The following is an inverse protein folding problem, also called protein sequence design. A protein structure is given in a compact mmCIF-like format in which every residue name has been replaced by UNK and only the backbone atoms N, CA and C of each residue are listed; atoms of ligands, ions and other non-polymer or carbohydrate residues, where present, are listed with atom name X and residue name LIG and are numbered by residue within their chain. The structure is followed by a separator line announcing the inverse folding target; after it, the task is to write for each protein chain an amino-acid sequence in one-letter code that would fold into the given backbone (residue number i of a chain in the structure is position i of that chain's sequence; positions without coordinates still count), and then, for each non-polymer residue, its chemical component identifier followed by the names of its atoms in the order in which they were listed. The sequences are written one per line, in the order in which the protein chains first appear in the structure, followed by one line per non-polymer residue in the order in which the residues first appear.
data_IF_861778919413
#
_entry.id   IF_861778919413
#
_cell.length_a   1.000
_cell.length_b   1.000
_cell.length_c   1.000
_cell.angle_alpha   90.00
_cell.angle_beta   90.00
_cell.angle_gamma   90.00
#
_symmetry.space_group_name_H-M   'P 1'
#
loop_
_entity.id
_entity.type
_entity.pdbx_description
1 polymer ?
#
# COMPACT_ATOMS: atom_id res chain seq x y z
N UNK A 1 12.85 51.10 -27.36
CA UNK A 1 11.82 50.97 -26.94
C UNK A 1 11.01 50.10 -28.01
N UNK A 2 11.40 48.63 -27.79
CA UNK A 2 10.60 47.76 -28.59
C UNK A 2 9.70 47.01 -28.24
N UNK A 3 8.72 47.30 -28.57
CA UNK A 3 7.11 46.61 -28.22
C UNK A 3 7.36 45.31 -28.53
N UNK A 4 6.67 44.49 -27.25
CA UNK A 4 6.55 43.51 -27.50
C UNK A 4 5.25 42.97 -28.37
N UNK A 5 5.61 41.56 -29.47
CA UNK A 5 4.09 41.47 -30.51
C UNK A 5 3.22 40.82 -29.41
N UNK A 6 2.16 40.67 -30.24
CA UNK A 6 0.62 40.48 -29.41
C UNK A 6 0.96 38.85 -29.51
N UNK A 7 1.65 38.15 -29.86
CA UNK A 7 1.52 37.04 -29.35
C UNK A 7 2.45 36.34 -28.27
N UNK A 8 3.09 37.33 -27.48
CA UNK A 8 3.01 36.93 -26.10
C UNK A 8 2.00 37.46 -25.36
N UNK A 9 0.95 38.18 -25.45
CA UNK A 9 -0.20 38.24 -24.27
C UNK A 9 -1.62 37.06 -24.54
N UNK A 10 -1.27 36.31 -25.43
CA UNK A 10 -2.48 35.23 -25.47
C UNK A 10 -2.05 34.33 -24.02
N UNK A 11 -0.33 33.76 -24.75
CA UNK A 11 0.33 32.57 -24.35
C UNK A 11 0.27 32.96 -22.41
N UNK A 12 0.53 34.03 -21.69
CA UNK A 12 -0.09 34.82 -20.61
C UNK A 12 -0.89 34.21 -20.35
N UNK A 13 -2.25 35.11 -20.72
CA UNK A 13 -3.76 35.03 -20.60
C UNK A 13 -4.25 33.20 -20.23
N UNK A 14 -4.13 32.14 -20.78
CA UNK A 14 -3.62 30.60 -20.94
C UNK A 14 -2.94 30.35 -19.96
N UNK A 15 -2.05 30.76 -19.45
CA UNK A 15 -1.22 30.27 -18.48
C UNK A 15 -2.22 30.48 -16.96
N UNK A 16 -2.86 31.90 -16.74
CA UNK A 16 -3.78 32.70 -15.46
C UNK A 16 -4.58 31.65 -15.43
N UNK A 17 -5.38 31.23 -17.19
CA UNK A 17 -6.92 30.64 -16.57
C UNK A 17 -6.80 29.27 -16.78
N UNK A 18 -5.57 28.72 -16.35
CA UNK A 18 -5.13 27.18 -16.05
C UNK A 18 -4.78 27.08 -14.88
N UNK A 19 -4.22 28.40 -14.22
CA UNK A 19 -4.29 28.55 -12.85
C UNK A 19 -5.79 28.27 -12.02
N UNK A 20 -6.03 29.18 -12.61
CA UNK A 20 -7.77 29.13 -12.05
C UNK A 20 -8.81 28.01 -12.18
N UNK A 21 -8.56 27.02 -13.51
CA UNK A 21 -9.08 26.04 -13.28
C UNK A 21 -8.63 25.28 -12.23
N UNK A 22 -7.50 25.09 -12.03
CA UNK A 22 -6.81 24.28 -10.86
C UNK A 22 -7.39 24.30 -9.71
N UNK A 23 -8.66 25.40 -9.32
CA UNK A 23 -9.18 26.18 -7.91
C UNK A 23 -10.63 25.20 -8.03
N UNK A 24 -11.29 24.61 -9.00
CA UNK A 24 -12.27 24.22 -8.97
C UNK A 24 -12.29 23.03 -7.70
N UNK A 25 -12.49 22.89 -6.99
CA UNK A 25 -12.55 22.58 -5.89
C UNK A 25 -13.93 21.73 -6.21
N UNK A 26 -13.71 19.84 -6.93
CA UNK A 26 -14.69 19.14 -6.98
C UNK A 26 -15.32 18.89 -6.13
N UNK A 27 -16.65 19.34 -5.34
CA UNK A 27 -16.91 19.37 -3.87
C UNK A 27 -17.31 17.99 -3.60
N UNK A 28 -17.76 17.28 -5.01
CA UNK A 28 -17.94 15.87 -4.33
C UNK A 28 -16.25 14.67 -4.31
N UNK A 29 -15.52 15.14 -5.02
CA UNK A 29 -14.17 14.47 -4.83
C UNK A 29 -13.96 15.18 -3.33
N UNK A 30 -13.87 16.58 -3.24
CA UNK A 30 -13.73 16.73 -1.87
C UNK A 30 -14.58 16.15 -0.46
N UNK A 31 -15.72 16.03 -0.63
CA UNK A 31 -16.60 15.28 0.36
C UNK A 31 -16.00 13.69 0.35
N UNK A 32 -15.68 13.20 -0.90
CA UNK A 32 -15.47 12.17 -1.08
C UNK A 32 -14.19 11.25 -0.22
N UNK A 33 -13.27 12.36 -0.43
CA UNK A 33 -11.89 12.32 0.54
C UNK A 33 -12.03 12.84 1.86
N UNK A 34 -12.80 13.72 2.66
CA UNK A 34 -13.43 13.59 3.51
C UNK A 34 -13.78 12.56 4.85
N UNK A 35 -15.04 12.34 3.91
CA UNK A 35 -15.65 11.07 4.27
C UNK A 35 -14.72 9.68 4.42
N UNK A 36 -14.12 9.38 3.68
CA UNK A 36 -12.89 8.10 3.41
C UNK A 36 -11.92 8.89 4.82
N UNK A 37 -11.48 9.71 5.24
CA UNK A 37 -10.55 9.85 6.25
C UNK A 37 -11.16 10.22 7.84
N UNK A 38 -12.86 10.13 7.75
CA UNK A 38 -13.72 9.94 8.71
C UNK A 38 -12.98 8.94 9.72
N UNK A 39 -12.61 7.85 9.68
CA UNK A 39 -12.50 6.94 10.40
C UNK A 39 -10.87 7.49 11.48
N UNK A 40 -10.12 8.12 10.46
CA UNK A 40 -8.64 8.41 10.71
C UNK A 40 -8.90 9.48 12.09
N UNK A 41 -9.83 10.65 11.38
CA UNK A 41 -10.02 11.98 12.00
C UNK A 41 -10.62 11.75 13.61
N UNK A 42 -11.58 10.70 13.60
CA UNK A 42 -12.32 10.35 14.97
C UNK A 42 -11.11 9.57 16.00
N UNK A 43 -10.12 8.85 15.08
CA UNK A 43 -9.15 8.51 16.30
C UNK A 43 -8.10 9.59 16.24
N UNK A 44 -8.20 10.32 15.50
CA UNK A 44 -7.13 11.30 15.89
C UNK A 44 -7.66 11.85 16.89
N UNK A 45 -9.21 12.58 16.90
CA UNK A 45 -9.84 13.23 17.94
C UNK A 45 -9.78 12.44 19.61
N UNK A 46 -10.03 11.42 19.24
CA UNK A 46 -10.04 10.41 20.36
C UNK A 46 -8.57 10.69 21.08
N UNK A 47 -7.64 10.22 20.37
CA UNK A 47 -6.24 10.38 21.14
C UNK A 47 -5.81 11.31 21.71
N UNK A 48 -6.34 13.03 20.96
CA UNK A 48 -5.79 14.32 21.24
C UNK A 48 -6.30 14.42 22.42
N UNK A 49 -7.87 14.15 22.65
CA UNK A 49 -8.57 14.35 24.11
C UNK A 49 -8.12 13.36 24.99
N UNK A 50 -7.58 12.52 24.93
CA UNK A 50 -7.56 11.30 25.72
C UNK A 50 -6.15 11.91 25.94
N UNK A 51 -5.28 12.24 25.51
CA UNK A 51 -3.95 12.58 25.58
C UNK A 51 -3.94 14.00 26.77
N UNK A 52 -4.71 15.06 26.27
CA UNK A 52 -4.76 16.48 26.36
C UNK A 52 -5.89 16.17 28.23
N UNK A 53 -6.96 14.79 28.36
CA UNK A 53 -7.04 15.01 29.41
C UNK A 53 -6.41 14.73 30.70
N UNK A 54 -5.32 13.36 30.19
CA UNK A 54 -4.49 12.66 30.94
C UNK A 54 -3.52 13.86 31.68
N UNK A 55 -3.02 14.76 30.50
CA UNK A 55 -2.04 15.39 31.01
C UNK A 55 -2.35 16.71 31.61
N UNK A 56 -3.62 16.82 31.55
CA UNK A 56 -4.60 18.37 32.05
C UNK A 56 -4.86 17.80 33.76
N UNK A 57 -5.57 16.81 34.10
CA UNK A 57 -7.02 16.43 34.76
C UNK A 57 -5.90 15.54 35.35
N UNK A 58 -5.01 14.65 35.19
CA UNK A 58 -4.27 13.62 36.21
C UNK A 58 -2.83 13.55 36.31
N UNK A 59 -1.94 14.79 35.72
CA UNK A 59 -1.12 15.66 35.91
C UNK A 59 -0.71 16.68 36.37
N UNK A 60 -1.86 17.61 35.85
CA UNK A 60 -2.22 18.33 36.83
C UNK A 60 -1.93 19.85 35.65
N UNK A 61 -1.10 19.63 34.53
CA UNK A 61 -0.49 21.05 33.60
C UNK A 61 -1.62 21.72 32.84
N UNK A 62 -1.69 22.68 33.24
CA UNK A 62 -2.38 23.65 33.03
C UNK A 62 -2.85 24.07 31.46
N UNK A 63 -1.56 23.68 30.68
CA UNK A 63 -1.84 23.94 29.05
C UNK A 63 -1.13 23.25 28.47
N UNK A 64 -1.28 21.75 28.44
CA UNK A 64 -0.46 20.57 27.62
C UNK A 64 -0.55 20.76 25.97
N UNK A 65 -0.30 21.75 26.09
CA UNK A 65 -0.10 21.98 24.46
C UNK A 65 0.70 20.88 23.59
N UNK A 66 1.74 20.53 24.48
CA UNK A 66 2.87 19.33 23.49
C UNK A 66 2.06 17.59 23.60
N UNK A 67 1.26 17.84 24.34
CA UNK A 67 0.38 16.51 24.32
C UNK A 67 0.02 16.25 23.32
N UNK A 68 -0.94 17.46 23.14
CA UNK A 68 -1.84 17.54 22.05
C UNK A 68 -1.35 17.26 20.44
N UNK A 69 0.18 18.57 20.59
CA UNK A 69 0.58 18.57 19.04
C UNK A 69 1.43 17.58 19.11
N UNK A 70 1.95 17.04 19.28
CA UNK A 70 2.61 15.68 19.45
C UNK A 70 1.63 14.37 19.11
N UNK A 71 0.43 13.98 19.65
CA UNK A 71 0.01 13.45 19.60
C UNK A 71 -0.82 13.45 18.06
N UNK A 72 -1.17 14.57 17.55
CA UNK A 72 -1.38 14.40 16.31
C UNK A 72 -0.98 14.67 15.46
N UNK A 73 0.34 15.35 15.46
CA UNK A 73 1.49 14.93 14.57
C UNK A 73 1.69 13.83 14.16
N UNK A 74 1.94 12.75 15.36
CA UNK A 74 2.31 10.97 15.55
C UNK A 74 1.39 10.61 14.28
N UNK A 75 -0.03 10.71 15.20
CA UNK A 75 -0.87 9.61 14.37
C UNK A 75 -1.37 10.25 12.81
N UNK A 76 -0.97 11.49 12.54
CA UNK A 76 -1.22 11.88 11.31
C UNK A 76 -2.60 11.93 10.02
N UNK A 77 -3.32 12.02 9.17
CA UNK A 77 -4.33 12.18 8.63
C UNK A 77 -4.05 11.06 7.64
N UNK A 78 -3.15 10.36 7.68
CA UNK A 78 -2.40 9.25 6.30
C UNK A 78 -3.10 7.97 7.06
N UNK A 79 -4.14 7.17 5.84
CA UNK A 79 -4.83 6.54 6.44
C UNK A 79 -4.17 5.20 7.35
N UNK A 80 -2.74 5.36 6.73
CA UNK A 80 -1.55 3.86 7.42
C UNK A 80 -0.51 4.68 8.19
N UNK A 81 -0.61 5.03 8.96
CA UNK A 81 0.69 5.67 9.77
C UNK A 81 1.04 4.36 10.49
N UNK A 82 1.52 3.05 10.32
CA UNK A 82 2.35 2.24 10.98
C UNK A 82 2.57 2.17 12.52
N UNK A 83 2.29 1.27 13.10
CA UNK A 83 2.68 1.90 14.53
C UNK A 83 3.91 1.94 15.03
N UNK A 84 5.45 1.27 14.00
CA UNK A 84 6.48 1.65 14.19
C UNK A 84 6.81 3.57 13.36
N UNK A 85 5.87 3.44 12.57
CA UNK A 85 5.71 5.08 11.98
C UNK A 85 5.29 6.37 13.10
N UNK A 86 4.21 5.56 13.63
CA UNK A 86 4.21 6.53 15.27
C UNK A 86 4.93 6.84 16.32
N UNK A 87 5.82 5.62 16.51
CA UNK A 87 6.76 5.76 17.37
C UNK A 87 7.62 6.11 16.91
N UNK A 88 8.54 6.18 15.92
CA UNK A 88 9.79 6.50 15.25
C UNK A 88 9.65 8.34 15.42
N UNK A 89 8.36 8.84 15.09
CA UNK A 89 7.52 10.59 14.59
C UNK A 89 7.33 10.50 16.07
N UNK A 90 6.83 10.02 17.05
CA UNK A 90 6.96 10.31 18.58
C UNK A 90 7.93 10.20 18.86
N UNK A 91 9.03 9.47 18.77
CA UNK A 91 10.56 9.38 19.47
C UNK A 91 11.07 10.98 19.10
N UNK A 92 11.00 11.14 17.62
CA UNK A 92 12.05 12.40 16.90
C UNK A 92 11.33 13.65 18.08
N UNK A 93 9.94 13.65 18.03
CA UNK A 93 9.48 15.19 18.47
C UNK A 93 9.78 15.18 20.12
N UNK A 94 9.91 13.68 20.92
CA UNK A 94 10.52 14.01 21.99
C UNK A 94 12.08 14.31 22.18
N UNK A 95 13.00 13.89 21.31
CA UNK A 95 14.22 14.39 21.25
C UNK A 95 14.20 15.88 20.64
N UNK A 96 13.43 16.52 20.02
CA UNK A 96 13.29 17.78 19.69
C UNK A 96 13.07 18.55 21.36
N UNK A 97 12.06 18.15 21.09
CA UNK A 97 11.53 18.76 22.84
C UNK A 97 12.56 19.26 23.92
N UNK A 98 12.86 17.63 24.36
CA UNK A 98 13.98 17.47 25.12
C UNK A 98 15.02 18.40 25.24
N UNK A 99 15.68 18.33 23.67
CA UNK A 99 17.04 19.27 23.32
C UNK A 99 17.16 20.34 23.39
N UNK A 100 15.76 20.75 23.13
CA UNK A 100 15.46 22.70 23.37
C UNK A 100 15.19 23.01 24.19
N UNK A 101 14.32 22.25 25.81
CA UNK A 101 13.90 22.22 27.04
C UNK A 101 15.95 22.62 27.55
N UNK A 102 16.35 21.69 27.31
CA UNK A 102 18.20 21.07 27.70
C UNK A 102 18.64 22.57 27.34
N UNK A 103 18.64 23.42 25.68
CA UNK A 103 19.54 24.25 24.82
C UNK A 103 18.58 25.91 25.34
N UNK A 104 17.40 25.73 25.82
CA UNK A 104 16.93 26.98 26.66
C UNK A 104 17.56 27.26 28.51
N UNK A 105 18.02 26.06 28.99
CA UNK A 105 17.74 25.95 30.15
C UNK A 105 20.48 26.41 29.98
N UNK A 106 20.69 26.32 29.00
CA UNK A 106 22.05 26.99 28.68
C UNK A 106 22.24 28.42 28.33
N UNK A 107 21.10 28.67 27.15
CA UNK A 107 21.31 29.78 26.43
C UNK A 107 20.09 31.07 26.29
N UNK A 108 18.93 30.55 27.39
CA UNK A 108 18.12 31.15 27.45
C UNK A 108 17.30 31.62 25.86
N UNK A 109 16.42 32.17 26.23
CA UNK A 109 15.75 32.80 24.78
C UNK A 109 15.67 33.64 23.59
N UNK A 110 15.68 33.90 22.40
CA UNK A 110 15.96 34.90 21.61
C UNK A 110 15.97 34.42 20.21
N UNK A 111 15.90 35.30 19.21
CA UNK A 111 15.43 34.90 17.62
C UNK A 111 17.13 34.34 17.78
N UNK A 112 18.40 34.67 17.75
CA UNK A 112 19.35 33.97 17.14
C UNK A 112 19.64 32.66 18.28
N UNK A 113 19.11 32.48 19.27
CA UNK A 113 19.07 31.16 19.89
C UNK A 113 18.36 30.38 19.29
N UNK A 114 16.81 30.68 19.10
CA UNK A 114 15.78 29.73 18.06
C UNK A 114 16.85 29.43 16.68
N UNK A 115 17.18 30.00 16.09
CA UNK A 115 17.86 30.09 14.65
C UNK A 115 18.97 28.68 15.04
N UNK A 116 20.13 28.91 16.41
CA UNK A 116 20.75 27.60 16.32
C UNK A 116 20.28 26.22 17.24
N UNK A 117 19.34 26.66 17.50
CA UNK A 117 18.33 25.37 18.33
C UNK A 117 17.79 24.09 17.06
N UNK A 118 16.84 25.44 16.32
CA UNK A 118 16.20 24.83 15.48
C UNK A 118 17.65 24.32 14.52
N UNK A 119 18.88 24.75 14.15
CA UNK A 119 20.33 23.88 13.34
C UNK A 119 20.86 23.20 14.01
N UNK A 120 20.44 23.12 14.94
CA UNK A 120 21.05 21.92 15.53
C UNK A 120 19.94 20.57 15.89
N UNK A 121 18.45 20.43 16.03
CA UNK A 121 17.82 19.65 15.98
C UNK A 121 17.59 19.29 14.38
N UNK A 122 17.71 19.68 13.57
CA UNK A 122 17.19 19.27 11.92
C UNK A 122 18.34 18.52 11.56
N UNK A 123 20.02 19.20 12.21
CA UNK A 123 20.78 18.24 11.88
C UNK A 123 20.74 17.36 12.54
N UNK A 124 20.92 16.97 13.83
CA UNK A 124 20.56 16.01 14.59
C UNK A 124 19.49 15.03 13.87
N UNK A 125 18.14 15.54 14.09
CA UNK A 125 17.39 14.85 12.91
C UNK A 125 17.36 14.29 12.18
N UNK A 126 17.93 14.27 11.30
CA UNK A 126 18.62 13.55 9.96
C UNK A 126 19.52 13.01 10.17
N UNK A 127 20.62 13.19 11.22
CA UNK A 127 21.36 11.81 11.90
C UNK A 127 20.72 11.17 12.04
N UNK A 128 19.73 11.12 12.89
CA UNK A 128 19.46 9.85 12.94
C UNK A 128 18.43 9.56 12.90
N UNK A 129 17.38 10.39 11.66
CA UNK A 129 16.34 8.90 10.61
C UNK A 129 16.51 9.44 9.22
N UNK A 130 16.69 8.54 8.37
CA UNK A 130 16.37 8.68 6.65
C UNK A 130 15.35 9.81 6.69
N UNK A 131 14.24 9.66 7.02
CA UNK A 131 12.80 10.34 6.93
C UNK A 131 13.23 11.93 7.41
N UNK A 132 13.18 12.94 6.19
CA UNK A 132 12.53 14.12 6.34
C UNK A 132 11.62 14.47 7.47
N UNK A 133 10.49 13.94 7.27
CA UNK A 133 9.69 14.13 8.21
C UNK A 133 9.71 13.88 9.26
N UNK A 134 10.94 13.16 10.17
CA UNK A 134 11.31 12.77 11.24
C UNK A 134 11.93 14.31 11.91
N UNK A 135 12.83 14.92 11.05
CA UNK A 135 13.20 16.09 11.26
C UNK A 135 12.62 17.43 11.16
N UNK A 136 11.57 17.45 10.30
CA UNK A 136 10.73 18.43 10.17
C UNK A 136 9.75 18.48 11.59
N UNK A 137 8.96 17.33 12.03
CA UNK A 137 8.65 17.31 13.35
C UNK A 137 9.35 17.07 14.66
N UNK A 138 10.69 17.30 14.70
CA UNK A 138 11.49 17.35 15.85
C UNK A 138 11.69 18.97 16.07
N UNK A 139 11.81 19.45 15.17
CA UNK A 139 12.02 20.83 14.71
C UNK A 139 11.03 21.92 14.81
N UNK A 140 9.44 21.50 14.67
CA UNK A 140 8.50 21.85 14.64
C UNK A 140 8.20 22.02 16.50
N UNK A 141 8.41 20.87 16.93
CA UNK A 141 7.96 20.98 18.44
C UNK A 141 9.03 21.56 19.07
N UNK A 142 10.48 21.71 19.01
CA UNK A 142 11.32 22.23 19.86
C UNK A 142 11.10 24.04 19.42
N UNK A 143 10.67 24.31 18.11
CA UNK A 143 9.90 25.69 18.01
C UNK A 143 9.28 25.87 18.71
N UNK A 144 7.91 24.95 19.10
CA UNK A 144 7.00 25.73 20.37
C UNK A 144 7.73 25.52 21.57
N UNK A 145 8.56 24.86 22.14
CA UNK A 145 9.36 24.71 23.07
C UNK A 145 9.77 26.49 23.22
N UNK A 146 10.54 26.53 22.50
CA UNK A 146 11.11 27.96 22.44
C UNK A 146 10.24 28.84 22.52
N UNK A 147 9.00 28.91 22.12
CA UNK A 147 7.92 30.01 21.51
C UNK A 147 7.47 30.03 22.90
N UNK A 148 6.80 29.02 23.36
CA UNK A 148 5.63 28.98 24.80
C UNK A 148 6.31 29.37 26.30
N UNK A 149 5.56 29.86 26.75
CA UNK A 149 6.15 30.60 28.42
C UNK A 149 6.52 29.50 28.80
N UNK A 150 7.62 29.73 30.07
CA UNK A 150 7.87 28.61 30.82
C UNK A 150 7.00 28.19 31.51
N UNK A 151 6.69 27.02 31.45
CA UNK A 151 5.65 26.45 32.65
C UNK A 151 6.01 26.57 33.81
N UNK A 152 5.24 26.63 35.25
CA UNK A 152 5.18 26.69 36.15
C UNK A 152 6.13 25.17 36.86
N UNK A 153 5.93 23.99 36.39
CA UNK A 153 5.93 23.06 36.82
C UNK A 153 7.29 22.13 36.95
N UNK A 154 8.41 23.12 35.83
CA UNK A 154 9.83 23.15 36.11
C UNK A 154 9.88 22.62 34.14
N UNK A 155 11.16 22.49 34.45
CA UNK A 155 11.77 21.98 32.52
C UNK A 155 11.02 21.04 32.02
N UNK A 156 11.08 19.65 32.79
CA UNK A 156 10.60 18.47 31.95
C UNK A 156 8.89 18.49 31.90
N UNK A 157 8.62 19.22 32.33
CA UNK A 157 6.54 19.17 32.36
C UNK A 157 6.47 19.30 30.57
N UNK A 158 7.07 19.83 29.91
CA UNK A 158 6.57 19.66 28.29
C UNK A 158 7.10 18.57 27.59
N UNK A 159 8.83 18.13 27.92
CA UNK A 159 8.62 16.67 27.75
C UNK A 159 7.61 15.50 28.30
N UNK A 160 7.64 15.79 29.85
CA UNK A 160 6.04 14.89 29.80
C UNK A 160 5.12 14.96 29.36
N UNK A 161 4.40 15.95 28.58
CA UNK A 161 3.38 16.09 28.12
C UNK A 161 3.50 15.37 26.65
N UNK A 162 4.79 15.77 26.04
CA UNK A 162 5.00 14.92 24.44
C UNK A 162 5.23 13.36 24.82
N UNK A 163 5.61 13.14 25.95
CA UNK A 163 5.37 11.75 26.16
C UNK A 163 4.38 11.23 26.50
N UNK A 164 3.31 11.95 27.01
CA UNK A 164 2.06 11.50 27.10
C UNK A 164 0.94 10.80 25.71
N UNK A 165 1.53 12.46 24.72
CA UNK A 165 0.88 12.74 23.79
C UNK A 165 1.36 11.46 22.72
N UNK A 166 2.76 11.19 22.84
CA UNK A 166 3.05 9.64 21.74
C UNK A 166 2.71 8.74 22.60
N UNK A 167 2.69 8.56 23.80
CA UNK A 167 1.82 7.26 24.23
C UNK A 167 -0.06 7.13 24.04
N UNK A 168 -0.08 8.27 24.26
CA UNK A 168 -1.74 7.94 23.53
C UNK A 168 -2.03 8.13 21.96
N UNK A 169 -0.78 8.45 20.76
CA UNK A 169 -0.94 8.14 19.70
C UNK A 169 -1.03 6.76 19.52
N UNK A 170 0.43 6.33 20.69
CA UNK A 170 0.36 4.46 20.30
C UNK A 170 -0.21 3.64 20.52
N UNK A 171 -0.70 3.75 21.88
CA UNK A 171 -2.54 3.50 22.67
C UNK A 171 -3.52 3.46 21.70
N UNK A 172 -3.84 4.25 21.08
CA UNK A 172 -5.21 4.74 20.28
C UNK A 172 -4.94 3.81 18.55
N UNK A 173 -3.63 4.03 18.58
CA UNK A 173 -3.08 2.93 17.20
C UNK A 173 -3.29 1.99 17.11
N UNK A 174 -2.95 0.97 18.97
CA UNK A 174 -2.75 -0.76 18.88
C UNK A 174 -4.61 -1.00 19.10
N UNK A 175 -5.04 0.12 20.04
CA UNK A 175 -6.45 -0.36 20.10
C UNK A 175 -7.50 -0.39 19.15
N UNK A 176 -7.16 0.66 18.60
CA UNK A 176 -8.87 1.03 17.39
C UNK A 176 -7.93 0.41 16.30
N UNK A 177 -9.01 -0.83 15.72
CA UNK A 177 -8.87 -1.54 14.99
C UNK A 177 -8.88 -0.76 13.50
N UNK A 178 -8.14 -0.62 12.60
CA UNK A 178 -8.30 0.00 11.41
C UNK A 178 -8.42 -1.22 10.17
N UNK A 179 -9.82 -0.96 9.80
CA UNK A 179 -10.14 -1.66 8.57
C UNK A 179 -9.21 -2.36 7.48
N UNK A 180 -7.99 -2.48 7.83
CA UNK A 180 -6.90 -3.15 7.12
C UNK A 180 -7.20 -4.55 6.47
N UNK A 181 -7.71 -4.96 6.90
CA UNK A 181 -8.33 -6.58 6.13
C UNK A 181 -9.19 -6.34 5.65
N UNK A 182 -10.01 -6.02 5.89
CA UNK A 182 -11.40 -5.46 4.91
C UNK A 182 -10.95 -4.70 3.56
N UNK A 183 -10.17 -3.89 3.13
CA UNK A 183 -9.42 -2.91 2.92
C UNK A 183 -8.74 -4.26 1.76
N UNK A 184 -7.15 -5.19 2.95
CA UNK A 184 -6.76 -6.34 1.54
C UNK A 184 -7.81 -7.04 0.93
N UNK A 185 -8.46 -7.65 1.66
CA UNK A 185 -9.17 -8.39 0.82
C UNK A 185 -10.49 -8.37 -0.16
N UNK A 186 -10.73 -6.54 -0.39
CA UNK A 186 -11.05 -6.14 -1.26
C UNK A 186 -10.07 -6.01 -2.73
N UNK A 187 -8.78 -5.42 -2.45
CA UNK A 187 -7.40 -5.35 -3.39
C UNK A 187 -7.66 -7.08 -4.00
N UNK A 188 -7.48 -7.98 -3.05
CA UNK A 188 -7.02 -9.07 -3.44
C UNK A 188 -7.99 -9.80 -4.41
N UNK A 189 -9.56 -9.52 -4.20
CA UNK A 189 -11.18 -9.90 -4.84
C UNK A 189 -10.45 -9.25 -6.22
N UNK A 190 -10.27 -7.72 -6.76
CA UNK A 190 -9.94 -7.21 -7.54
C UNK A 190 -9.30 -7.67 -8.35
N UNK A 191 -7.66 -8.12 -7.68
CA UNK A 191 -6.95 -8.48 -8.24
C UNK A 191 -7.37 -10.01 -9.16
N UNK A 192 -7.19 -10.74 -8.30
CA UNK A 192 -7.94 -12.04 -8.83
C UNK A 192 -9.57 -11.81 -9.81
N UNK A 193 -10.22 -10.94 -9.57
CA UNK A 193 -11.50 -11.13 -10.89
C UNK A 193 -10.48 -10.13 -12.07
N UNK A 194 -9.84 -9.45 -11.98
CA UNK A 194 -8.68 -8.88 -13.44
C UNK A 194 -7.60 -9.96 -13.54
N UNK A 195 -7.50 -10.93 -13.26
CA UNK A 195 -6.64 -12.35 -13.63
C UNK A 195 -7.46 -12.46 -14.12
N UNK A 196 -8.42 -13.19 -13.68
CA UNK A 196 -10.10 -14.28 -14.38
C UNK A 196 -10.75 -13.80 -15.69
N UNK A 197 -10.84 -12.35 -15.29
CA UNK A 197 -10.90 -11.77 -16.79
C UNK A 197 -9.98 -11.44 -17.74
N UNK A 198 -9.08 -11.45 -17.92
CA UNK A 198 -7.60 -11.50 -18.80
C UNK A 198 -7.69 -12.95 -19.24
N UNK A 199 -8.29 -13.99 -18.10
CA UNK A 199 -7.84 -15.33 -18.91
C UNK A 199 -9.26 -15.64 -20.00
N UNK A 200 -10.12 -15.07 -19.51
CA UNK A 200 -11.72 -15.25 -20.17
C UNK A 200 -11.66 -14.71 -21.45
N UNK A 201 -10.82 -13.23 -21.92
CA UNK A 201 -10.20 -12.26 -22.77
C UNK A 201 -9.28 -13.21 -24.08
N UNK A 202 -8.29 -13.75 -23.21
CA UNK A 202 -6.93 -14.57 -23.85
C UNK A 202 -7.98 -16.03 -24.63
N UNK A 203 -9.20 -16.30 -23.80
CA UNK A 203 -9.16 -17.95 -24.09
C UNK A 203 -10.02 -17.33 -25.44
N UNK A 204 -10.89 -16.03 -25.99
CA UNK A 204 -11.70 -15.58 -26.75
C UNK A 204 -10.87 -14.95 -28.14
N UNK A 205 -9.81 -14.91 -27.36
CA UNK A 205 -8.93 -14.15 -28.53
C UNK A 205 -8.52 -15.15 -28.94
N UNK A 206 -7.81 -16.07 -28.69
CA UNK A 206 -7.71 -18.00 -29.42
C UNK A 206 -8.68 -18.41 -30.07
N UNK A 207 -9.80 -18.51 -29.14
CA UNK A 207 -10.78 -19.36 -29.68
C UNK A 207 -11.13 -18.41 -31.55
N UNK A 208 -11.16 -16.94 -31.20
CA UNK A 208 -11.59 -16.64 -32.87
C UNK A 208 -10.25 -15.69 -33.74
N UNK A 209 -9.05 -16.04 -33.12
CA UNK A 209 -8.19 -15.65 -33.76
C UNK A 209 -8.51 -13.60 -33.44
N UNK A 210 -8.88 -13.40 -32.92
CA UNK A 210 -9.60 -11.68 -32.54
C UNK A 210 -8.44 -11.06 -31.83
N UNK A 211 -7.61 -10.36 -32.55
CA UNK A 211 -6.60 -9.33 -32.00
C UNK A 211 -6.77 -8.37 -31.26
N UNK A 212 -8.39 -7.70 -31.19
CA UNK A 212 -8.94 -7.05 -30.35
C UNK A 212 -9.06 -7.06 -28.75
N UNK A 213 -9.25 -8.40 -28.48
CA UNK A 213 -9.66 -9.31 -27.10
C UNK A 213 -8.04 -9.25 -26.75
N UNK A 214 -7.24 -9.82 -27.21
CA UNK A 214 -5.96 -9.73 -27.04
C UNK A 214 -4.97 -8.51 -26.45
N UNK A 215 -5.57 -7.52 -27.35
CA UNK A 215 -5.24 -6.07 -26.98
C UNK A 215 -5.63 -5.91 -25.47
N UNK A 216 -7.48 -5.42 -25.34
CA UNK A 216 -8.01 -5.64 -24.18
C UNK A 216 -7.50 -6.34 -23.05
N UNK A 217 -7.55 -7.67 -23.39
CA UNK A 217 -6.39 -8.77 -22.07
C UNK A 217 -5.12 -7.59 -21.58
N UNK A 218 -3.88 -7.31 -22.44
CA UNK A 218 -3.21 -6.35 -22.44
C UNK A 218 -3.25 -5.33 -21.34
N UNK A 219 -4.19 -4.42 -21.89
CA UNK A 219 -4.33 -2.91 -21.28
C UNK A 219 -5.11 -3.80 -19.62
N UNK A 220 -5.54 -4.71 -19.52
CA UNK A 220 -6.23 -4.90 -18.69
C UNK A 220 -5.19 -5.33 -17.46
N UNK A 221 -4.15 -6.52 -17.83
CA UNK A 221 -3.13 -7.29 -16.85
C UNK A 221 -2.15 -5.91 -16.78
N UNK A 222 -2.01 -4.88 -17.62
CA UNK A 222 -0.91 -3.98 -17.07
C UNK A 222 -1.79 -3.05 -16.03
N UNK A 223 -3.13 -2.88 -15.71
CA UNK A 223 -4.03 -1.74 -14.93
C UNK A 223 -3.59 -3.05 -13.81
N UNK A 224 -3.71 -3.83 -13.30
CA UNK A 224 -3.39 -4.37 -11.90
C UNK A 224 -2.62 -4.14 -11.26
N UNK A 225 -0.90 -3.40 -11.57
CA UNK A 225 -0.09 -3.18 -10.96
C UNK A 225 -0.50 -1.95 -9.50
N UNK A 226 -1.38 -1.15 -9.36
CA UNK A 226 -1.97 -0.08 -8.43
C UNK A 226 -3.03 -1.17 -7.38
N UNK A 227 -2.96 -2.46 -8.06
CA UNK A 227 -4.14 -3.48 -6.85
C UNK A 227 -3.11 -4.17 -5.89
N UNK A 228 -1.91 -4.54 -6.85
CA UNK A 228 -1.02 -5.11 -6.04
C UNK A 228 -0.23 -4.55 -5.31
N UNK A 229 -0.09 -3.16 -5.43
CA UNK A 229 0.69 -2.35 -4.62
C UNK A 229 -0.25 -1.91 -3.21
N UNK A 230 -1.60 -1.43 -3.94
CA UNK A 230 -2.55 -1.13 -2.99
C UNK A 230 -2.59 -2.93 -1.73
N UNK A 231 -3.17 -4.38 -2.63
CA UNK A 231 -2.75 -5.17 -1.78
C UNK A 231 -1.59 -5.07 -0.62
N UNK A 232 -0.04 -4.91 -1.17
CA UNK A 232 1.07 -4.69 -0.34
C UNK A 232 1.10 -3.61 1.03
N UNK A 233 0.09 -2.50 0.44
CA UNK A 233 0.11 -1.96 1.44
C UNK A 233 -0.55 -2.31 2.56
N UNK A 234 -1.71 -2.57 2.50
CA UNK A 234 -2.80 -3.21 3.16
C UNK A 234 -2.49 -3.99 3.87
N UNK A 235 -1.31 -4.72 3.15
CA UNK A 235 -0.78 -6.39 4.36
C UNK A 235 0.29 -6.24 5.06
N UNK A 236 1.11 -4.55 4.88
CA UNK A 236 2.17 -4.52 5.35
C UNK A 236 1.81 -3.64 6.93
N UNK A 237 0.52 -2.81 6.51
CA UNK A 237 0.09 -2.02 7.50
C UNK A 237 -0.54 -2.67 8.74
N UNK A 238 -1.66 -4.12 8.32
CA UNK A 238 -2.15 -5.01 8.97
C UNK A 238 -1.27 -6.04 9.72
N UNK A 239 0.18 -6.27 9.41
CA UNK A 239 0.95 -6.58 9.99
C UNK A 239 1.67 -6.06 11.08
N UNK A 240 1.69 -4.65 11.02
CA UNK A 240 2.83 -3.83 11.70
C UNK A 240 1.81 -3.88 12.77
N UNK A 241 0.44 -3.74 12.57
CA UNK A 241 -0.78 -3.48 13.44
C UNK A 241 -0.66 -4.69 14.15
N UNK A 242 -1.12 -6.66 13.91
CA UNK A 242 -0.71 -7.36 14.32
C UNK A 242 0.65 -7.33 15.35
N UNK A 243 1.74 -6.69 15.65
CA UNK A 243 2.61 -6.92 16.21
C UNK A 243 2.60 -6.57 17.75
N UNK A 244 1.48 -5.07 17.95
CA UNK A 244 1.38 -4.85 19.09
C UNK A 244 -0.03 -4.87 19.50
N UNK A 245 -0.87 -5.20 18.11
CA UNK A 245 -2.57 -5.06 18.87
C UNK A 245 -2.58 -6.36 19.31
N UNK A 246 -3.23 -6.67 20.34
CA UNK A 246 -3.74 -7.49 20.58
C UNK A 246 -4.96 -8.42 19.82
N UNK A 247 -5.90 -7.65 19.27
CA UNK A 247 -7.46 -7.91 18.65
C UNK A 247 -6.71 -8.44 17.42
N UNK A 248 -5.70 -7.80 16.79
CA UNK A 248 -5.52 -7.90 15.70
C UNK A 248 -4.24 -9.38 16.05
N UNK A 249 -3.81 -9.89 16.91
CA UNK A 249 -2.60 -11.01 16.67
C UNK A 249 -3.48 -12.14 16.09
N UNK A 250 -4.57 -12.30 16.86
CA UNK A 250 -5.46 -13.32 16.59
C UNK A 250 -5.52 -13.98 14.56
N UNK A 251 -5.46 -12.69 14.23
CA UNK A 251 -5.47 -12.92 12.17
C UNK A 251 -4.40 -12.86 11.99
N UNK A 252 -2.74 -13.53 12.65
CA UNK A 252 -1.87 -13.52 12.34
C UNK A 252 -1.37 -14.70 10.90
N UNK A 253 -2.25 -15.63 10.86
CA UNK A 253 -2.05 -16.61 9.97
C UNK A 253 -2.84 -16.45 8.84
N UNK A 254 -3.74 -15.85 9.28
CA UNK A 254 -4.56 -15.27 8.26
C UNK A 254 -3.88 -14.30 6.79
N UNK A 255 -2.91 -13.29 7.59
CA UNK A 255 -2.15 -11.99 7.00
C UNK A 255 -0.68 -12.57 6.23
N UNK A 256 -0.53 -13.81 6.94
CA UNK A 256 0.70 -14.68 6.57
C UNK A 256 0.40 -15.10 5.42
N UNK A 257 -1.07 -16.31 5.32
CA UNK A 257 -1.63 -16.89 4.32
C UNK A 257 -1.86 -15.69 2.84
N UNK A 258 -1.90 -14.51 3.23
CA UNK A 258 -2.47 -13.89 1.93
C UNK A 258 -1.26 -13.26 1.30
N UNK A 259 -0.22 -13.20 2.34
CA UNK A 259 1.02 -12.34 1.75
C UNK A 259 1.87 -13.36 1.08
N UNK A 260 1.85 -14.63 1.39
CA UNK A 260 2.06 -15.89 0.39
C UNK A 260 1.48 -15.78 -0.70
N UNK A 261 -0.13 -15.84 -0.63
CA UNK A 261 -0.89 -15.76 -1.98
C UNK A 261 -0.56 -14.40 -2.63
N UNK A 262 -0.37 -13.13 -2.13
CA UNK A 262 0.08 -12.09 -2.87
C UNK A 262 1.42 -12.27 -3.45
N UNK A 263 2.59 -12.53 -2.78
CA UNK A 263 3.70 -12.59 -3.44
C UNK A 263 4.00 -14.02 -4.78
N UNK A 264 2.79 -15.24 -4.33
CA UNK A 264 3.01 -15.93 -5.99
C UNK A 264 1.74 -15.07 -7.02
N UNK A 265 0.70 -14.59 -6.50
CA UNK A 265 -0.12 -14.01 -7.97
C UNK A 265 0.87 -12.58 -8.22
N UNK A 266 1.73 -11.65 -7.99
CA UNK A 266 2.55 -11.30 -8.33
C UNK A 266 3.44 -12.01 -9.59
N UNK A 267 3.88 -12.77 -8.93
CA UNK A 267 4.68 -13.54 -9.84
C UNK A 267 3.85 -14.13 -11.15
N UNK A 268 2.18 -14.75 -10.99
CA UNK A 268 1.70 -15.69 -11.92
C UNK A 268 0.80 -13.98 -13.05
N UNK A 269 1.02 -12.84 -12.00
CA UNK A 269 0.63 -11.62 -13.12
C UNK A 269 1.64 -11.05 -14.12
N UNK A 270 2.69 -11.09 -13.47
CA UNK A 270 3.56 -11.13 -14.84
C UNK A 270 3.92 -12.60 -15.57
N UNK A 271 3.99 -13.57 -15.70
CA UNK A 271 3.79 -14.68 -16.26
C UNK A 271 2.83 -14.04 -17.47
N UNK A 272 1.48 -14.01 -16.35
CA UNK A 272 0.20 -13.83 -17.75
C UNK A 272 0.26 -12.55 -18.55
N UNK A 273 1.07 -11.58 -18.08
CA UNK A 273 1.69 -10.61 -19.25
C UNK A 273 2.59 -10.82 -20.09
N UNK A 274 3.47 -12.22 -20.59
CA UNK A 274 4.20 -12.74 -21.09
C UNK A 274 3.41 -13.78 -22.11
N UNK A 275 2.62 -14.14 -21.53
CA UNK A 275 1.41 -15.44 -22.24
C UNK A 275 0.45 -14.38 -23.11
N UNK A 276 -0.18 -13.49 -22.66
CA UNK A 276 -0.86 -12.06 -22.91
C UNK A 276 -0.32 -11.72 -24.28
N UNK A 277 0.76 -11.30 -24.40
CA UNK A 277 1.97 -10.40 -25.38
C UNK A 277 1.99 -11.81 -26.22
N UNK A 278 2.47 -12.93 -26.44
CA UNK A 278 2.73 -14.10 -26.74
C UNK A 278 1.39 -14.65 -27.61
N UNK A 279 0.25 -14.05 -27.24
CA UNK A 279 -1.12 -14.91 -27.62
C UNK A 279 -1.49 -13.69 -28.99
N UNK A 280 -1.50 -12.23 -28.49
CA UNK A 280 -1.50 -11.63 -29.38
C UNK A 280 -0.73 -11.32 -30.83
N UNK A 281 0.48 -11.83 -30.44
CA UNK A 281 1.45 -11.74 -31.42
C UNK A 281 0.63 -13.49 -32.68
N UNK A 282 0.15 -14.41 -31.94
CA UNK A 282 0.06 -15.93 -32.52
C UNK A 282 -1.48 -15.56 -33.06
N UNK A 283 -2.24 -14.28 -32.64
CA UNK A 283 -3.50 -14.55 -33.01
C UNK A 283 -3.49 -13.58 -33.74
N UNK A 284 -2.44 -12.59 -34.46
CA UNK A 284 -2.41 -11.94 -35.58
C UNK A 284 -2.39 -12.28 -37.16
N UNK A 285 -2.31 -13.51 -37.13
CA UNK A 285 -2.72 -14.30 -38.54
C UNK A 285 -4.45 -14.52 -38.87
N UNK A 286 -4.91 -14.01 -37.56
CA UNK A 286 -6.81 -13.95 -37.68
C UNK A 286 -7.11 -15.58 -37.33
N UNK A 287 -5.73 -16.87 -37.49
CA UNK A 287 -6.18 -18.17 -37.42
C UNK A 287 -6.73 -18.62 -36.06
N UNK A 288 -8.25 -19.47 -35.60
CA UNK A 288 -8.65 -19.81 -34.84
C UNK A 288 -7.64 -21.64 -34.06
N UNK A 289 -7.54 -21.00 -33.00
CA UNK A 289 -6.83 -22.02 -32.11
C UNK A 289 -7.83 -22.92 -31.06
N UNK A 290 -8.50 -23.42 -31.11
CA UNK A 290 -9.62 -23.72 -30.23
C UNK A 290 -9.12 -24.66 -28.99
N UNK A 291 -7.86 -25.52 -29.73
CA UNK A 291 -7.48 -26.12 -28.46
C UNK A 291 -6.52 -25.55 -27.81
N UNK A 292 -6.03 -24.23 -27.91
CA UNK A 292 -5.40 -24.09 -27.19
C UNK A 292 -6.18 -22.71 -26.31
N UNK A 293 -7.31 -22.32 -26.72
CA UNK A 293 -8.17 -21.32 -25.99
C UNK A 293 -8.47 -22.56 -24.72
N UNK A 294 -8.68 -23.19 -24.59
CA UNK A 294 -9.37 -24.65 -24.16
C UNK A 294 -8.58 -24.73 -22.94
N UNK A 295 -6.87 -24.53 -23.13
CA UNK A 295 -6.35 -25.27 -21.90
C UNK A 295 -5.96 -23.48 -21.27
N UNK A 296 -5.98 -22.58 -21.93
CA UNK A 296 -6.10 -21.13 -21.59
C UNK A 296 -7.38 -21.36 -20.35
N UNK A 297 -8.34 -21.18 -21.31
CA UNK A 297 -9.77 -21.43 -20.20
C UNK A 297 -9.81 -22.63 -19.14
N UNK A 298 -9.21 -23.15 -19.02
CA UNK A 298 -9.05 -24.14 -17.89
C UNK A 298 -7.88 -23.37 -16.57
N UNK A 299 -7.33 -22.71 -16.48
CA UNK A 299 -6.99 -21.69 -15.43
C UNK A 299 -8.24 -20.87 -14.72
N UNK A 300 -9.22 -20.38 -15.10
CA UNK A 300 -10.64 -19.93 -14.87
C UNK A 300 -11.05 -20.14 -13.57
N UNK A 301 -11.58 -21.15 -13.87
CA UNK A 301 -12.20 -22.17 -12.59
C UNK A 301 -11.16 -21.76 -11.80
N UNK A 302 -9.94 -22.14 -11.25
CA UNK A 302 -8.88 -22.09 -10.46
C UNK A 302 -8.69 -21.04 -10.01
N UNK A 303 -8.68 -19.82 -10.87
CA UNK A 303 -8.38 -18.34 -10.32
C UNK A 303 -9.80 -17.93 -9.58
N UNK A 304 -10.96 -18.41 -10.16
CA UNK A 304 -12.17 -18.01 -9.73
C UNK A 304 -11.97 -18.72 -8.13
N UNK A 305 -11.52 -19.95 -7.74
CA UNK A 305 -11.09 -20.72 -6.40
C UNK A 305 -11.02 -20.25 -5.66
N UNK A 306 -9.25 -19.21 -5.62
CA UNK A 306 -8.52 -18.67 -5.31
C UNK A 306 -8.99 -17.20 -4.56
N UNK A 307 -10.00 -16.46 -5.44
CA UNK A 307 -10.46 -15.80 -5.29
C UNK A 307 -11.83 -15.69 -4.29
N UNK A 308 -12.76 -17.06 -3.85
CA UNK A 308 -13.34 -17.27 -3.21
C UNK A 308 -12.28 -17.97 -1.74
N UNK A 309 -11.16 -17.97 -1.88
CA UNK A 309 -10.45 -18.62 -0.58
C UNK A 309 -9.56 -17.35 -0.22
N UNK A 310 -10.10 -16.35 -0.92
CA UNK A 310 -9.41 -14.63 0.44
C UNK A 310 -10.70 -14.59 1.23
N UNK A 311 -11.89 -14.68 1.11
CA UNK A 311 -12.79 -14.71 1.89
C UNK A 311 -13.33 -16.58 3.09
N UNK A 312 -12.96 -17.33 2.40
CA UNK A 312 -13.28 -18.56 3.04
C UNK A 312 -11.52 -19.51 2.58
N UNK A 313 -10.91 -19.58 3.40
CA UNK A 313 -9.70 -20.61 3.36
C UNK A 313 -10.04 -22.14 2.59
N UNK A 314 -10.95 -22.98 2.97
CA UNK A 314 -11.50 -23.98 3.11
C UNK A 314 -11.29 -24.31 2.09
N UNK A 315 -11.54 -23.45 0.69
CA UNK A 315 -11.52 -23.36 -1.06
C UNK A 315 -10.38 -23.68 -1.12
N UNK A 316 -9.17 -23.26 -0.53
CA UNK A 316 -7.94 -23.36 -1.37
C UNK A 316 -7.11 -24.97 -1.11
N UNK A 317 -7.73 -25.77 -1.07
CA UNK A 317 -7.43 -27.30 -0.88
C UNK A 317 -8.07 -27.97 -2.38
N UNK A 318 -9.14 -26.99 -2.54
CA UNK A 318 -9.71 -27.60 -3.46
C UNK A 318 -9.39 -26.63 -4.65
N UNK A 319 -8.95 -25.59 -4.72
CA UNK A 319 -8.34 -24.72 -6.01
C UNK A 319 -6.81 -25.85 -6.03
N UNK A 320 -6.10 -25.90 -4.99
CA UNK A 320 -4.60 -26.68 -5.06
C UNK A 320 -4.84 -27.86 -5.78
N UNK A 321 -6.14 -28.90 -5.74
CA UNK A 321 -6.30 -30.15 -6.76
C UNK A 321 -6.60 -29.46 -7.93
N UNK A 322 -7.47 -28.16 -8.31
CA UNK A 322 -7.83 -28.61 -9.79
C UNK A 322 -6.75 -27.79 -10.30
N UNK A 323 -5.71 -27.16 -9.40
CA UNK A 323 -4.76 -26.78 -10.32
C UNK A 323 -3.13 -28.07 -10.65
N UNK A 324 -3.28 -28.75 -9.41
CA UNK A 324 -2.29 -30.29 -9.76
C UNK A 324 -2.85 -30.90 -11.16
N UNK A 325 -4.27 -31.10 -11.27
CA UNK A 325 -4.97 -31.70 -12.10
C UNK A 325 -4.43 -31.11 -13.73
N UNK A 326 -4.58 -29.76 -13.77
CA UNK A 326 -4.00 -28.77 -14.73
C UNK A 326 -3.14 -28.68 -14.91
N UNK A 327 -1.86 -29.14 -14.05
CA UNK A 327 -0.69 -29.10 -14.06
C UNK A 327 -0.46 -30.18 -14.75
N UNK A 328 -0.72 -31.41 -14.59
CA UNK A 328 -0.41 -32.53 -14.82
C UNK A 328 -0.75 -33.17 -17.10
N UNK A 329 -1.64 -31.47 -17.19
CA UNK A 329 -2.39 -32.09 -18.57
C UNK A 329 -1.51 -30.81 -19.42
N UNK A 330 -0.61 -29.75 -19.17
CA UNK A 330 0.49 -29.49 -20.02
C UNK A 330 1.40 -29.67 -19.98
N UNK A 331 1.64 -30.52 -21.05
CA UNK A 331 2.40 -31.76 -22.01
C UNK A 331 2.42 -31.38 -23.56
N UNK A 332 2.92 -30.62 -24.00
CA UNK A 332 3.01 -30.01 -25.48
C UNK A 332 3.05 -31.23 -26.29
N UNK A 333 3.39 -31.95 -26.08
CA UNK A 333 4.11 -32.90 -27.14
C UNK A 333 2.48 -34.20 -27.27
N UNK A 334 1.82 -33.95 -25.72
CA UNK A 334 0.41 -34.92 -25.92
C UNK A 334 -0.41 -34.02 -26.86
N UNK A 335 -0.32 -32.64 -25.74
CA UNK A 335 -2.12 -31.51 -27.02
C UNK A 335 -1.78 -30.98 -27.55
N UNK A 336 -0.81 -31.13 -28.44
CA UNK A 336 -0.64 -30.63 -29.73
C UNK A 336 1.10 -31.21 -30.87
N UNK A 337 0.85 -32.41 -31.00
CA UNK A 337 2.25 -33.09 -31.31
C UNK A 337 2.28 -32.44 -32.92
N UNK A 338 1.30 -31.76 -33.49
CA UNK A 338 1.69 -31.37 -34.95
C UNK A 338 1.89 -30.38 -35.17
N UNK A 339 1.83 -29.11 -33.82
CA UNK A 339 1.66 -27.83 -34.18
C UNK A 339 3.09 -27.02 -34.14
N UNK A 340 2.63 -25.74 -34.46
CA UNK A 340 4.22 -24.98 -34.84
C UNK A 340 4.78 -24.63 -33.26
N UNK A 341 5.52 -24.54 -33.53
CA UNK A 341 7.19 -24.81 -32.63
C UNK A 341 6.66 -23.01 -31.61
N UNK A 342 5.46 -22.04 -32.36
CA UNK A 342 5.16 -20.91 -31.80
C UNK A 342 4.04 -21.14 -31.09
N UNK A 343 3.12 -22.07 -30.99
CA UNK A 343 1.87 -22.60 -29.86
C UNK A 343 2.41 -23.72 -29.12
N UNK A 344 3.69 -24.33 -29.55
CA UNK A 344 4.25 -25.25 -28.07
C UNK A 344 4.47 -24.76 -27.38
N UNK A 345 5.48 -23.23 -27.70
CA UNK A 345 5.66 -22.42 -26.69
C UNK A 345 5.20 -21.63 -25.85
N UNK A 346 3.89 -21.88 -26.65
CA UNK A 346 2.88 -21.03 -25.54
C UNK A 346 2.36 -21.40 -24.17
N UNK A 347 2.07 -23.35 -24.68
CA UNK A 347 2.02 -24.41 -23.51
C UNK A 347 3.04 -24.50 -22.75
N UNK A 348 4.82 -24.09 -23.09
CA UNK A 348 5.40 -23.48 -21.82
C UNK A 348 5.63 -22.55 -21.21
N UNK A 349 4.94 -21.39 -21.67
CA UNK A 349 4.76 -20.27 -21.09
C UNK A 349 3.92 -20.43 -20.01
N UNK A 350 2.68 -21.15 -20.55
CA UNK A 350 1.69 -21.27 -19.27
C UNK A 350 1.95 -22.35 -17.93
N UNK A 351 3.60 -23.10 -17.80
CA UNK A 351 3.78 -24.12 -17.30
C UNK A 351 4.16 -22.92 -15.58
N UNK A 352 5.06 -21.90 -15.65
CA UNK A 352 5.21 -21.22 -14.42
C UNK A 352 3.96 -20.65 -13.93
N UNK A 353 3.23 -20.15 -14.87
CA UNK A 353 2.04 -19.85 -14.64
C UNK A 353 1.00 -20.87 -13.62
N UNK A 354 0.90 -21.95 -14.08
CA UNK A 354 0.67 -23.01 -12.91
C UNK A 354 1.35 -22.96 -11.16
N UNK A 355 2.38 -22.89 -11.75
CA UNK A 355 2.69 -23.07 -10.42
C UNK A 355 3.21 -22.16 -9.50
N UNK A 356 2.95 -20.75 -10.14
CA UNK A 356 2.73 -19.58 -9.15
C UNK A 356 1.22 -19.87 -8.45
N UNK A 357 0.14 -20.17 -9.39
CA UNK A 357 -0.93 -20.07 -9.25
C UNK A 357 -1.10 -21.39 -8.15
N UNK A 358 -0.11 -22.53 -8.07
CA UNK A 358 -0.03 -23.59 -7.27
C UNK A 358 0.60 -23.33 -5.81
N UNK A 359 1.17 -22.11 -5.93
CA UNK A 359 1.87 -21.63 -4.70
C UNK A 359 1.51 -20.37 -4.49
N UNK A 360 0.05 -19.73 -4.33
CA UNK A 360 -0.53 -19.33 -4.25
C UNK A 360 -1.54 -19.53 -3.24
N UNK A 361 -1.74 -21.19 -3.32
CA UNK A 361 -2.39 -21.98 -2.37
C UNK A 361 -1.64 -22.26 -1.60
N UNK A 362 -0.09 -22.23 -0.91
CA UNK A 362 0.35 -22.06 -0.14
C UNK A 362 1.05 -23.73 -0.58
N UNK A 363 1.44 -24.22 -1.45
CA UNK A 363 2.00 -25.19 -2.00
C UNK A 363 3.40 -24.91 -2.04
N UNK A 364 4.46 -25.60 -1.89
CA UNK A 364 6.37 -25.09 -1.59
C UNK A 364 6.34 -25.06 -3.44
N UNK A 365 7.12 -24.36 -3.90
CA UNK A 365 7.77 -24.08 -4.79
C UNK A 365 7.91 -25.31 -5.84
N UNK A 366 8.96 -26.07 -5.03
CA UNK A 366 9.49 -27.22 -5.63
C UNK A 366 8.44 -28.44 -5.81
N UNK A 367 7.04 -28.50 -4.57
CA UNK A 367 6.10 -29.21 -5.20
C UNK A 367 5.14 -29.13 -6.19
N UNK A 368 5.38 -27.70 -6.40
CA UNK A 368 4.23 -27.04 -7.44
C UNK A 368 5.23 -27.41 -8.75
N UNK A 369 6.12 -27.18 -8.67
CA UNK A 369 7.17 -27.93 -10.21
C UNK A 369 7.22 -28.92 -9.90
N UNK A 370 7.23 -30.26 -9.54
CA UNK A 370 6.74 -31.52 -9.43
C UNK A 370 5.94 -32.33 -10.29
N UNK A 371 4.61 -31.18 -9.67
CA UNK A 371 3.40 -31.64 -10.51
C UNK A 371 3.11 -31.31 -12.15
N UNK A 372 4.46 -30.99 -12.61
CA UNK A 372 4.42 -30.80 -14.04
C UNK A 372 5.44 -31.93 -14.91
N UNK A 373 4.69 -32.73 -16.06
CA UNK A 373 4.87 -33.54 -16.34
C UNK A 373 6.65 -33.02 -17.27
N UNK A 374 7.42 -34.06 -17.23
CA UNK A 374 8.72 -33.53 -17.93
C UNK A 374 8.79 -33.23 -19.53
N UNK A 375 9.50 -32.11 -19.43
CA UNK A 375 9.61 -31.72 -21.14
C UNK A 375 10.72 -32.94 -21.86
N UNK A 376 10.12 -33.77 -22.76
CA UNK A 376 10.51 -34.92 -23.34
C UNK A 376 11.12 -33.90 -24.63
#
# INVERSE_FOLDING_TARGET
MVAAGPATRGRAVERVHGLVEAWELHPRKAIGRAAASLPAVLQIVLAAVLAYSVARFVVGHPAPVLALTVTITSLGIARDTRPKQVAETAIGMLIGITASEILLLLWGSGVWQLAVVLAIVFTLGRALSPSPGFAVAAGTQAMLVMILPAPDGGVLTRSLDGLIGGLAALLCTAVVPRPSLHTARAEAHRLVSALGRTVEELTEALQRGDSSASSSALERIRATQPMIDGWTAALDSATGVARISPFIRRHRVELTRQSTMLAALDLATRNLRIIARRIDFLVGDAAARPTLAGVVASFGPSIALLGRAVADPSVLALARQDLVLLATSLDPQRLIPEARLAEKTLLVLLRPLVVDLLTATGAGPAEARAALPPLS
#
